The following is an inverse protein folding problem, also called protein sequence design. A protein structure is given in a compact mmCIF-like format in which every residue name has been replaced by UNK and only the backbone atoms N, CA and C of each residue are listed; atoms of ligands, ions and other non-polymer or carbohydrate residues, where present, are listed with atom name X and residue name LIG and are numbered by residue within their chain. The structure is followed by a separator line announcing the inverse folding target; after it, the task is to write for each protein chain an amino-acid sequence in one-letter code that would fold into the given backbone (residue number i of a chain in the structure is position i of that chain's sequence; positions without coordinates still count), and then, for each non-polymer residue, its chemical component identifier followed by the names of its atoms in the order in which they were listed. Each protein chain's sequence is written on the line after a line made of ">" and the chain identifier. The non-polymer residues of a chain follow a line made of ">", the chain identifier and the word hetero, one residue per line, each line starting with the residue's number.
data_IF_856340960278
#
_entry.id   IF_856340960278
#
_cell.length_a   1.000
_cell.length_b   1.000
_cell.length_c   1.000
_cell.angle_alpha   90.00
_cell.angle_beta   90.00
_cell.angle_gamma   90.00
#
_symmetry.space_group_name_H-M   'P 1'
#
loop_
_entity.id
_entity.type
_entity.pdbx_description
1 polymer ?
#
# COMPACT_ATOMS: atom_id res chain seq x y z
N UNK A 1 33.85 24.30 -6.42
CA UNK A 1 33.77 23.80 -5.64
C UNK A 1 33.41 25.11 -4.52
N UNK A 2 32.21 24.53 -4.26
CA UNK A 2 31.34 26.10 -3.13
C UNK A 2 32.15 26.30 -2.07
N UNK A 3 33.20 27.40 -1.52
CA UNK A 3 33.79 27.68 -0.14
C UNK A 3 32.56 27.78 0.63
N UNK A 4 30.88 28.40 0.13
CA UNK A 4 30.35 29.17 0.50
C UNK A 4 28.98 27.95 1.35
N UNK A 5 28.96 26.12 1.32
CA UNK A 5 28.25 25.57 1.33
C UNK A 5 28.28 25.24 2.20
N UNK A 6 27.29 25.55 3.44
CA UNK A 6 26.72 25.10 4.96
C UNK A 6 26.82 23.65 5.18
N UNK A 7 27.87 23.22 6.29
CA UNK A 7 28.11 22.43 6.96
C UNK A 7 26.87 21.25 6.46
N UNK A 8 26.81 20.15 5.93
CA UNK A 8 25.80 19.21 6.04
C UNK A 8 25.47 19.02 7.57
N UNK A 9 23.93 18.72 7.94
CA UNK A 9 23.43 18.83 9.24
C UNK A 9 23.56 17.49 9.22
N UNK A 10 23.56 16.89 10.39
CA UNK A 10 23.60 15.55 10.60
C UNK A 10 22.02 15.10 10.93
N UNK A 11 21.16 16.09 11.10
CA UNK A 11 19.86 16.23 11.09
C UNK A 11 18.89 15.88 10.09
N UNK A 12 20.14 16.25 8.71
CA UNK A 12 19.26 16.36 7.17
C UNK A 12 19.80 15.20 6.87
N UNK A 13 20.08 13.81 7.31
CA UNK A 13 20.07 12.54 6.85
C UNK A 13 18.97 11.46 7.37
N UNK A 14 18.13 11.60 6.65
CA UNK A 14 17.06 10.67 6.84
C UNK A 14 17.78 9.15 8.29
N UNK A 15 17.16 9.05 9.11
CA UNK A 15 17.72 8.39 10.22
C UNK A 15 17.19 6.77 9.46
N UNK A 16 18.55 6.21 9.21
CA UNK A 16 18.79 4.87 8.58
C UNK A 16 18.35 3.96 9.75
N UNK A 17 17.52 3.09 9.38
CA UNK A 17 16.74 1.98 10.60
C UNK A 17 17.84 0.62 9.63
N UNK A 18 17.59 -0.46 10.68
CA UNK A 18 18.11 -2.02 10.19
C UNK A 18 16.78 -2.34 9.43
N UNK A 19 16.93 -3.01 8.45
CA UNK A 19 16.23 -3.67 7.47
C UNK A 19 14.98 -3.88 7.84
N UNK A 20 14.73 -4.56 8.49
CA UNK A 20 13.67 -5.19 9.27
C UNK A 20 12.77 -3.93 9.70
N UNK A 21 13.27 -3.11 10.69
CA UNK A 21 12.18 -1.97 10.83
C UNK A 21 11.68 -0.96 9.80
N UNK A 22 12.95 -1.13 8.65
CA UNK A 22 12.38 -0.47 7.03
C UNK A 22 10.98 -1.06 6.10
N UNK A 23 11.29 -2.69 6.56
CA UNK A 23 9.99 -3.45 6.37
C UNK A 23 8.99 -3.15 7.07
N UNK A 24 9.27 -3.05 8.35
CA UNK A 24 7.84 -3.13 9.05
C UNK A 24 7.00 -1.63 8.78
N UNK A 25 8.09 -0.82 8.92
CA UNK A 25 7.58 0.23 8.91
C UNK A 25 6.78 0.85 7.21
N UNK A 26 7.51 0.34 6.30
CA UNK A 26 7.12 0.34 4.86
C UNK A 26 5.85 -0.47 4.88
N UNK A 27 5.89 -1.22 5.28
CA UNK A 27 4.33 -2.21 4.97
C UNK A 27 3.40 -1.83 6.14
N UNK A 28 3.64 -0.99 7.04
CA UNK A 28 2.75 -0.22 7.96
C UNK A 28 2.09 0.85 7.13
N UNK A 29 2.97 1.56 6.37
CA UNK A 29 2.57 2.81 5.66
C UNK A 29 1.83 2.20 4.73
N UNK A 30 2.20 1.76 3.94
CA UNK A 30 1.27 1.00 2.90
C UNK A 30 -0.45 0.46 3.41
N UNK A 31 -0.36 -0.34 4.53
CA UNK A 31 -1.65 -0.95 4.60
C UNK A 31 -2.26 0.15 5.50
N UNK A 32 -1.52 0.63 6.36
CA UNK A 32 -2.16 1.65 7.00
C UNK A 32 -3.18 2.94 6.15
N UNK A 33 -2.71 3.35 5.03
CA UNK A 33 -2.71 4.47 4.66
C UNK A 33 -4.41 3.83 3.51
N UNK A 34 -3.86 2.82 2.84
CA UNK A 34 -4.76 1.48 2.44
C UNK A 34 -5.76 1.14 2.85
N UNK A 35 -5.81 0.71 3.87
CA UNK A 35 -7.25 0.21 5.03
C UNK A 35 -7.82 1.84 5.11
N UNK A 36 -7.33 2.77 5.63
CA UNK A 36 -7.98 4.35 6.00
C UNK A 36 -8.57 5.16 4.73
N UNK A 37 -7.84 4.72 3.23
CA UNK A 37 -8.60 5.86 2.32
C UNK A 37 -9.70 4.74 1.71
N UNK A 38 -9.79 3.54 1.99
CA UNK A 38 -10.69 2.66 1.31
C UNK A 38 -11.43 2.39 2.43
N UNK A 39 -11.33 2.08 3.95
CA UNK A 39 -12.84 2.44 4.64
C UNK A 39 -13.69 3.40 4.65
N UNK A 40 -12.70 4.88 4.19
CA UNK A 40 -13.59 5.79 4.24
C UNK A 40 -14.47 5.99 2.87
N UNK A 41 -13.93 5.14 1.83
CA UNK A 41 -14.41 5.22 0.71
C UNK A 41 -15.70 4.18 0.17
N UNK A 42 -15.21 3.54 1.17
CA UNK A 42 -15.89 2.32 1.24
C UNK A 42 -17.23 2.25 2.09
N UNK A 43 -17.43 3.09 3.41
CA UNK A 43 -18.67 3.46 4.35
C UNK A 43 -19.29 4.95 2.98
N UNK A 44 -18.33 5.67 2.18
CA UNK A 44 -19.43 6.23 1.64
C UNK A 44 -19.69 5.78 0.51
N UNK A 45 -19.14 4.83 -0.05
CA UNK A 45 -20.23 4.32 -1.14
C UNK A 45 -21.05 3.13 -0.53
N UNK A 46 -21.44 2.27 0.53
CA UNK A 46 -22.16 2.04 1.23
C UNK A 46 -23.47 2.74 1.23
N UNK A 47 -22.85 3.82 2.16
CA UNK A 47 -23.97 4.66 2.57
C UNK A 47 -24.78 5.35 0.90
N UNK A 48 -23.95 5.29 -0.27
CA UNK A 48 -24.76 5.49 -1.72
C UNK A 48 -25.64 4.62 -1.63
N UNK A 49 -25.74 2.98 -1.77
CA UNK A 49 -26.15 1.82 -2.02
C UNK A 49 -27.38 1.79 -1.04
N UNK A 50 -27.49 2.42 0.49
CA UNK A 50 -28.67 2.66 1.24
C UNK A 50 -29.38 3.64 1.03
N UNK A 51 -28.98 4.63 0.38
CA UNK A 51 -29.80 5.68 -0.40
C UNK A 51 -30.79 5.43 -1.41
N UNK A 52 -29.94 4.38 -2.13
CA UNK A 52 -30.32 3.72 -3.19
C UNK A 52 -31.76 2.42 -3.59
N UNK A 53 -31.59 2.15 -2.04
CA UNK A 53 -32.55 1.24 -1.24
C UNK A 53 -32.38 -0.77 -1.24
N UNK A 54 -30.97 -0.47 -1.35
CA UNK A 54 -30.55 -1.77 -1.33
C UNK A 54 -30.57 -1.70 0.21
N UNK A 55 -30.96 -3.43 0.62
CA UNK A 55 -31.09 -3.83 2.14
C UNK A 55 -30.08 -3.79 2.88
N UNK A 56 -30.09 -3.41 4.23
CA UNK A 56 -28.43 -3.89 4.78
C UNK A 56 -27.53 -4.93 4.78
N UNK A 57 -29.01 -6.17 4.63
CA UNK A 57 -28.22 -7.65 4.44
C UNK A 57 -27.17 -7.76 3.16
N UNK A 58 -27.37 -7.06 1.76
CA UNK A 58 -27.26 -7.31 1.14
C UNK A 58 -26.02 -6.21 0.06
N UNK A 59 -25.98 -5.37 1.30
CA UNK A 59 -24.89 -4.13 1.27
C UNK A 59 -23.41 -4.48 0.69
N UNK A 60 -23.06 -5.31 1.21
CA UNK A 60 -21.61 -6.06 1.26
C UNK A 60 -21.30 -6.58 0.10
N UNK A 61 -22.89 -7.61 -0.31
CA UNK A 61 -22.52 -8.37 -1.45
C UNK A 61 -22.88 -7.22 -2.45
N UNK A 62 -23.76 -6.20 -2.55
CA UNK A 62 -23.72 -5.65 -4.19
C UNK A 62 -22.28 -4.85 -4.36
N UNK A 63 -21.41 -4.45 -2.80
CA UNK A 63 -19.96 -3.94 -2.84
C UNK A 63 -19.43 -4.27 -3.42
N UNK A 64 -19.17 -5.94 -2.86
CA UNK A 64 -17.98 -6.60 -4.09
C UNK A 64 -18.55 -7.19 -5.27
N UNK A 65 -19.19 -6.82 -5.97
CA UNK A 65 -19.79 -7.22 -7.12
C UNK A 65 -19.67 -6.24 -8.11
N UNK A 66 -20.00 -4.90 -7.48
CA UNK A 66 -19.28 -3.94 -8.37
C UNK A 66 -17.88 -3.90 -8.62
N UNK A 67 -17.88 -3.90 -9.88
CA UNK A 67 -16.52 -3.90 -11.06
C UNK A 67 -15.94 -2.84 -10.38
N UNK A 68 -16.59 -1.46 -10.42
CA UNK A 68 -16.01 -0.39 -10.76
C UNK A 68 -15.21 0.14 -9.34
N UNK A 69 -16.38 -0.16 -8.06
CA UNK A 69 -15.91 -0.11 -6.73
C UNK A 69 -14.24 -0.90 -6.38
N UNK A 70 -14.19 -2.50 -7.06
CA UNK A 70 -12.95 -3.14 -6.54
C UNK A 70 -12.15 -2.59 -7.95
N UNK A 71 -11.89 -2.20 -8.91
CA UNK A 71 -11.02 -2.07 -9.75
C UNK A 71 -10.42 -0.46 -9.29
N UNK A 72 -11.22 0.59 -8.50
CA UNK A 72 -10.70 1.65 -7.75
C UNK A 72 -10.09 1.20 -6.64
N UNK A 73 -10.59 0.44 -5.79
CA UNK A 73 -9.73 -0.34 -4.71
C UNK A 73 -8.65 -0.69 -5.23
N UNK A 74 -7.94 -1.21 -6.33
CA UNK A 74 -7.24 -1.77 -6.86
C UNK A 74 -6.45 -0.46 -6.77
N UNK A 75 -6.32 0.47 -7.57
CA UNK A 75 -6.00 1.26 -7.96
C UNK A 75 -4.99 1.97 -7.01
N UNK A 76 -5.85 2.43 -6.03
CA UNK A 76 -5.92 3.10 -4.98
C UNK A 76 -4.93 2.40 -3.69
N UNK A 77 -5.27 1.10 -3.39
CA UNK A 77 -4.20 0.19 -3.08
C UNK A 77 -3.13 0.48 -3.22
N UNK A 78 -2.64 0.28 -4.98
CA UNK A 78 -1.52 0.42 -5.66
C UNK A 78 -0.87 1.57 -5.15
N UNK A 79 -1.87 2.32 -5.76
CA UNK A 79 -0.77 3.91 -5.07
C UNK A 79 -0.90 3.82 -3.57
N UNK A 80 -1.25 3.83 -2.57
CA UNK A 80 -0.63 3.70 -1.32
C UNK A 80 0.50 2.58 -0.88
N UNK A 81 0.46 1.31 -1.49
CA UNK A 81 1.78 0.48 -1.58
C UNK A 81 3.25 1.15 -2.13
N UNK A 82 2.71 1.98 -3.17
CA UNK A 82 4.06 2.88 -3.99
C UNK A 82 4.42 3.67 -3.07
N UNK A 83 3.88 3.85 -2.48
CA UNK A 83 4.25 5.03 -0.74
C UNK A 83 4.79 4.42 0.22
N UNK A 84 4.23 2.94 0.35
CA UNK A 84 5.06 2.03 1.63
C UNK A 84 6.46 1.98 1.19
N UNK A 85 6.37 1.40 -0.81
CA UNK A 85 7.67 0.99 -0.81
C UNK A 85 8.57 2.33 -1.16
N UNK A 86 8.52 3.14 -0.88
CA UNK A 86 9.27 4.50 -0.95
C UNK A 86 9.39 4.58 0.48
N UNK A 87 9.25 4.52 1.82
CA UNK A 87 9.53 4.85 3.13
C UNK A 87 10.27 3.28 3.20
N UNK A 88 9.88 2.28 2.92
CA UNK A 88 10.64 1.19 2.89
C UNK A 88 12.15 1.12 2.27
N UNK A 89 12.44 2.08 1.24
CA UNK A 89 13.23 2.14 0.38
C UNK A 89 14.34 3.50 1.09
N UNK A 90 13.44 4.35 1.63
CA UNK A 90 13.99 5.75 2.32
C UNK A 90 14.81 5.16 3.91
N UNK A 91 14.25 4.30 4.61
CA UNK A 91 14.78 3.98 5.73
C UNK A 91 15.61 2.99 5.92
N UNK A 92 15.96 1.85 4.79
CA UNK A 92 16.49 0.86 4.32
C UNK A 92 18.35 1.43 4.63
N UNK A 93 19.06 0.95 5.57
CA UNK A 93 20.21 1.30 5.26
C UNK A 93 21.07 0.30 4.42
N UNK A 94 21.08 -0.84 3.82
CA UNK A 94 20.90 -1.54 2.51
C UNK A 94 20.36 -2.13 1.92
N UNK A 95 20.77 -1.89 0.50
CA UNK A 95 19.58 -2.72 -0.73
C UNK A 95 18.73 -2.23 -0.55
N UNK A 96 18.21 -1.02 -0.48
CA UNK A 96 16.29 -0.27 -0.49
C UNK A 96 15.63 -0.97 -1.25
N UNK A 97 15.60 -1.30 -2.84
CA UNK A 97 14.97 -2.12 -3.69
C UNK A 97 14.73 -3.56 -2.83
N UNK A 98 15.57 -4.03 -2.35
CA UNK A 98 15.24 -5.65 -1.89
C UNK A 98 14.34 -5.26 -0.56
N UNK A 99 14.99 -4.47 -0.07
CA UNK A 99 14.11 -4.23 1.28
C UNK A 99 12.47 -4.04 1.31
N UNK A 100 12.54 -3.02 0.03
CA UNK A 100 11.12 -2.49 -0.12
C UNK A 100 10.08 -4.00 -0.88
N UNK A 101 11.01 -4.93 -1.37
CA UNK A 101 10.57 -5.79 -2.04
C UNK A 101 10.16 -7.01 -1.19
N UNK A 102 10.70 -7.14 0.02
CA UNK A 102 10.37 -7.63 1.27
C UNK A 102 8.89 -7.34 2.10
N UNK A 103 8.72 -6.23 1.91
CA UNK A 103 7.77 -5.30 2.68
C UNK A 103 6.50 -5.86 1.84
N UNK A 104 7.16 -5.48 0.28
CA UNK A 104 5.65 -5.55 -0.37
C UNK A 104 5.14 -7.07 -0.32
N UNK A 105 6.09 -8.28 -0.24
CA UNK A 105 6.23 -9.66 -0.40
C UNK A 105 5.28 -10.04 1.50
N UNK A 106 5.73 -9.19 2.73
CA UNK A 106 4.98 -9.23 3.73
C UNK A 106 3.25 -8.83 3.26
N UNK A 107 2.89 -7.88 2.68
CA UNK A 107 1.93 -7.33 2.97
C UNK A 107 1.27 -8.36 1.94
N UNK A 108 1.75 -9.13 0.47
CA UNK A 108 0.89 -10.12 -0.08
C UNK A 108 0.70 -11.14 1.06
N UNK A 109 1.87 -11.73 1.21
CA UNK A 109 1.32 -13.02 2.21
C UNK A 109 0.10 -12.31 3.52
N UNK A 110 0.16 -11.58 4.34
CA UNK A 110 -1.13 -11.07 4.84
C UNK A 110 -2.78 -10.82 3.93
N UNK A 111 -2.55 -10.55 2.48
CA UNK A 111 -3.92 -10.48 1.50
C UNK A 111 -3.57 -12.03 1.38
N UNK A 112 -2.60 -12.86 1.03
CA UNK A 112 -3.20 -14.27 1.04
C UNK A 112 -3.95 -14.92 2.08
N UNK A 113 -3.41 -14.61 3.32
CA UNK A 113 -3.95 -14.99 4.50
C UNK A 113 -5.73 -14.29 5.05
N UNK A 114 -5.69 -12.87 4.26
CA UNK A 114 -6.91 -12.51 4.05
C UNK A 114 -7.99 -13.66 3.18
N UNK A 115 -7.55 -13.58 2.33
CA UNK A 115 -8.32 -14.52 0.86
C UNK A 115 -8.61 -15.92 1.15
N UNK A 116 -8.03 -16.66 2.46
CA UNK A 116 -7.91 -17.87 2.83
C UNK A 116 -9.02 -18.12 3.77
N UNK A 117 -9.63 -16.29 4.61
CA UNK A 117 -10.83 -16.79 5.07
C UNK A 117 -12.27 -17.33 4.95
N UNK A 118 -12.88 -17.69 5.93
CA UNK A 118 -13.74 -18.23 4.56
C UNK A 118 -15.37 -17.39 4.87
N UNK A 119 -15.10 -16.08 4.07
CA UNK A 119 -15.73 -15.21 3.97
C UNK A 119 -16.52 -15.72 1.98
N UNK A 120 -18.19 -15.86 2.62
CA UNK A 120 -18.65 -16.09 1.11
C UNK A 120 -19.22 -15.02 0.45
N UNK A 121 -17.82 -13.81 0.42
CA UNK A 121 -18.00 -12.93 -0.46
C UNK A 121 -17.81 -13.18 -1.85
N UNK A 122 -18.74 -12.67 -3.04
CA UNK A 122 -18.42 -12.92 -4.54
C UNK A 122 -17.43 -11.78 -4.88
N UNK A 123 -16.08 -12.22 -4.50
CA UNK A 123 -15.25 -11.25 -4.96
C UNK A 123 -14.65 -12.10 -6.29
N UNK A 124 -14.49 -11.76 -7.66
CA UNK A 124 -13.86 -12.12 -8.66
C UNK A 124 -12.50 -12.29 -8.52
N UNK A 125 -11.97 -13.64 -8.90
CA UNK A 125 -10.91 -14.56 -8.64
C UNK A 125 -9.75 -13.67 -9.37
N UNK A 126 -10.27 -12.81 -10.09
CA UNK A 126 -9.30 -11.51 -11.14
C UNK A 126 -8.59 -10.78 -9.73
N UNK A 127 -9.47 -10.27 -8.93
CA UNK A 127 -9.30 -9.34 -7.74
C UNK A 127 -8.50 -9.70 -6.70
N UNK A 128 -8.92 -11.04 -6.57
CA UNK A 128 -8.17 -11.63 -5.58
C UNK A 128 -6.68 -12.27 -6.21
N UNK A 129 -6.37 -12.48 -7.08
CA UNK A 129 -5.13 -12.50 -7.83
C UNK A 129 -4.36 -11.16 -7.90
N UNK A 130 -4.90 -9.99 -8.03
CA UNK A 130 -4.68 -8.77 -7.95
C UNK A 130 -3.77 -8.45 -6.81
N UNK A 131 -4.64 -8.63 -5.90
CA UNK A 131 -4.48 -8.20 -4.19
C UNK A 131 -3.21 -8.74 -4.02
N UNK A 132 -3.17 -10.24 -4.46
CA UNK A 132 -1.99 -10.84 -3.37
C UNK A 132 -0.71 -10.39 -4.74
N UNK A 133 -0.84 -10.02 -6.01
CA UNK A 133 0.27 -9.93 -6.50
C UNK A 133 1.02 -8.47 -6.51
N UNK A 134 -0.03 -8.13 -6.44
CA UNK A 134 0.07 -5.96 -6.64
C UNK A 134 0.94 -5.60 -5.58
N UNK A 135 0.82 -5.90 -4.32
CA UNK A 135 1.93 -5.39 -3.67
C UNK A 135 3.38 -5.34 -3.98
N UNK A 136 3.92 -6.44 -4.51
CA UNK A 136 5.24 -6.49 -4.51
C UNK A 136 5.63 -5.38 -5.59
N UNK A 137 5.41 -5.53 -6.64
CA UNK A 137 5.73 -4.69 -8.33
C UNK A 137 5.42 -2.50 -7.55
N UNK A 138 4.40 -2.84 -6.82
CA UNK A 138 4.04 -1.61 -6.28
C UNK A 138 5.42 -0.92 -5.14
N UNK A 139 5.33 -1.48 -4.53
CA UNK A 139 6.62 -1.58 -3.65
C UNK A 139 7.86 -1.69 -4.12
N UNK A 140 7.91 -1.99 -5.30
CA UNK A 140 9.44 -1.80 -6.15
C UNK A 140 9.12 -0.53 -6.94
N UNK A 141 8.42 0.13 -7.20
CA UNK A 141 8.31 1.20 -8.26
C UNK A 141 8.20 2.23 -6.96
N UNK A 142 7.62 2.36 -5.72
CA UNK A 142 7.82 3.12 -4.59
C UNK A 142 9.54 3.53 -4.27
N UNK A 143 10.29 2.66 -4.40
CA UNK A 143 11.63 2.10 -3.98
C UNK A 143 12.44 2.92 -4.83
N UNK A 144 12.01 2.43 -6.22
CA UNK A 144 12.59 3.21 -7.95
C UNK A 144 12.44 4.46 -7.89
N UNK A 145 11.08 5.37 -7.36
CA UNK A 145 10.75 6.55 -7.16
C UNK A 145 11.89 7.63 -6.42
N UNK A 146 12.10 6.79 -5.07
CA UNK A 146 12.92 7.48 -4.16
C UNK A 146 14.16 7.43 -4.70
N UNK A 147 14.78 6.61 -5.40
CA UNK A 147 16.00 6.10 -6.09
C UNK A 147 16.52 7.78 -6.85
N UNK A 148 15.22 8.17 -7.48
CA UNK A 148 15.23 9.16 -8.49
C UNK A 148 15.09 10.54 -7.59
N UNK A 149 14.88 10.90 -6.13
CA UNK A 149 15.30 11.57 -5.74
C UNK A 149 16.59 12.10 -5.60
N UNK A 150 17.09 13.64 -5.70
CA UNK A 150 18.42 13.87 -5.52
C UNK A 150 18.40 14.00 -3.72
N UNK A 151 19.37 13.10 -3.50
CA UNK A 151 19.94 13.06 -1.78
C UNK A 151 20.48 14.58 -2.00
N UNK A 152 20.18 15.47 -1.68
CA UNK A 152 21.00 16.83 -1.23
C UNK A 152 21.59 16.84 -0.21
#
# INVERSE_FOLDING_TARGET
>A
MNLYAAPKSTLDEPARGNSGTAVLVGAAVGIGISYTVLTVVGIIFLWVLTLQGVSLQDLYARAYQSTAYIAFAHVFGVLCHIYGGYWSARLASRKPLATALFAGAVVAVFTAITNLMPYELPIPLWSRIAGVLAPMPSFALGALAWRRVPQK
#
